data_IF_287610114870
#
_entry.id   IF_287610114870
#
_cell.length_a   1.000
_cell.length_b   1.000
_cell.length_c   1.000
_cell.angle_alpha   90.00
_cell.angle_beta   90.00
_cell.angle_gamma   90.00
#
_symmetry.space_group_name_H-M   'P 1'
#
loop_
_entity.id
_entity.type
_entity.pdbx_description
1 polymer ?
#
# COMPACT_ATOMS: atom_id res chain seq x y z
N UNK A 1 2.70 12.95 -35.27
CA UNK A 1 3.82 12.97 -36.48
C UNK A 1 3.37 11.95 -37.47
N UNK A 2 3.11 13.39 -38.51
CA UNK A 2 2.62 13.00 -39.64
C UNK A 2 3.68 12.56 -40.51
N UNK A 3 3.70 11.46 -41.08
CA UNK A 3 4.63 10.96 -42.05
C UNK A 3 4.16 10.66 -43.35
N UNK A 4 5.23 11.09 -44.52
CA UNK A 4 4.92 11.54 -45.97
C UNK A 4 5.93 10.73 -46.80
N UNK A 5 5.33 9.91 -47.41
CA UNK A 5 5.81 8.85 -48.10
C UNK A 5 5.97 8.81 -49.24
N UNK A 6 6.98 9.40 -50.26
CA UNK A 6 6.98 9.47 -51.50
C UNK A 6 7.47 8.17 -52.41
N UNK A 7 7.02 8.32 -53.91
CA UNK A 7 7.41 7.02 -54.49
C UNK A 7 8.91 7.50 -54.98
N UNK A 8 9.59 6.03 -55.10
CA UNK A 8 10.82 6.14 -55.65
C UNK A 8 11.23 7.36 -56.86
N UNK A 9 11.73 7.98 -56.68
CA UNK A 9 12.45 9.35 -58.06
C UNK A 9 11.06 10.36 -58.09
N UNK A 10 10.07 10.46 -57.42
CA UNK A 10 9.38 11.61 -57.03
C UNK A 10 9.81 12.89 -56.79
N UNK A 11 10.35 13.76 -57.67
CA UNK A 11 10.61 14.75 -57.33
C UNK A 11 10.07 15.79 -56.80
N UNK A 12 8.76 15.96 -56.54
CA UNK A 12 7.80 16.83 -55.62
C UNK A 12 6.59 16.02 -55.69
N UNK A 13 6.38 16.16 -54.56
CA UNK A 13 5.13 15.46 -53.45
C UNK A 13 4.27 16.45 -52.57
N UNK A 14 3.56 16.52 -52.47
CA UNK A 14 2.51 16.72 -51.16
C UNK A 14 3.14 15.88 -49.94
N UNK A 15 3.11 17.12 -49.49
CA UNK A 15 3.42 17.05 -47.60
C UNK A 15 2.28 16.66 -46.70
N UNK A 16 1.77 14.86 -45.79
CA UNK A 16 1.02 14.89 -45.01
C UNK A 16 0.50 16.27 -44.14
N UNK A 17 -0.99 16.66 -43.89
CA UNK A 17 -0.89 17.15 -42.66
C UNK A 17 -0.36 16.92 -41.32
N UNK A 18 0.30 18.11 -40.67
CA UNK A 18 0.62 17.64 -39.29
C UNK A 18 -0.37 17.05 -38.43
N UNK A 19 -0.33 15.90 -37.80
CA UNK A 19 -0.66 15.53 -36.85
C UNK A 19 -0.71 16.36 -34.81
N UNK A 20 -2.07 16.91 -35.02
CA UNK A 20 -1.94 17.04 -33.84
C UNK A 20 -1.51 16.53 -32.57
N UNK A 21 -0.64 16.76 -31.39
CA UNK A 21 -0.09 16.17 -30.43
C UNK A 21 -1.10 16.27 -29.28
N UNK A 22 -2.17 15.86 -28.76
CA UNK A 22 -2.68 15.92 -27.70
C UNK A 22 -1.81 15.56 -26.89
N UNK A 23 -1.67 16.25 -25.47
CA UNK A 23 -1.21 15.66 -24.12
C UNK A 23 -2.09 15.64 -23.21
N UNK A 24 -2.96 15.55 -22.44
CA UNK A 24 -3.59 14.92 -21.54
C UNK A 24 -2.86 15.49 -20.47
N UNK A 25 -3.56 16.47 -19.17
CA UNK A 25 -2.90 16.66 -18.43
C UNK A 25 -3.63 16.00 -16.69
N UNK A 26 -2.60 15.93 -16.10
CA UNK A 26 -2.64 14.71 -14.93
C UNK A 26 -3.00 16.17 -13.89
N UNK A 27 -4.07 15.81 -13.04
CA UNK A 27 -4.35 16.57 -11.74
C UNK A 27 -4.53 15.40 -10.79
N UNK A 28 -3.37 16.04 -9.40
CA UNK A 28 -3.00 15.21 -8.51
C UNK A 28 -3.83 16.32 -7.39
N UNK A 29 -4.42 15.61 -6.31
CA UNK A 29 -4.95 15.90 -5.18
C UNK A 29 -4.48 15.36 -3.62
N UNK A 30 -3.30 15.87 -3.09
CA UNK A 30 -3.18 14.84 -2.37
C UNK A 30 -3.82 15.03 -1.01
N UNK A 31 -4.29 13.77 -0.33
CA UNK A 31 -4.85 13.05 0.93
C UNK A 31 -4.72 13.62 2.05
N UNK A 32 -5.00 14.10 3.31
CA UNK A 32 -4.63 14.55 4.56
C UNK A 32 -4.97 13.36 5.74
N UNK A 33 -3.95 12.77 6.08
CA UNK A 33 -3.97 12.19 7.50
C UNK A 33 -3.52 12.82 8.77
N UNK A 34 -4.54 13.17 9.71
CA UNK A 34 -4.31 13.37 11.01
C UNK A 34 -4.37 12.55 12.18
N UNK A 35 -3.28 12.65 13.10
CA UNK A 35 -3.11 11.85 14.24
C UNK A 35 -2.95 12.61 15.58
N UNK A 36 -3.98 11.90 16.27
CA UNK A 36 -4.71 13.29 17.52
C UNK A 36 -4.18 12.11 18.82
N UNK A 37 -3.62 12.53 19.70
CA UNK A 37 -3.43 11.67 21.09
C UNK A 37 -3.53 13.19 21.95
N UNK A 38 -4.54 12.57 23.04
CA UNK A 38 -4.73 13.51 24.57
C UNK A 38 -3.56 13.09 25.55
N UNK A 39 -3.56 13.95 26.18
CA UNK A 39 -2.32 13.97 27.75
C UNK A 39 -3.43 14.88 28.69
N UNK A 40 -3.79 13.77 29.42
CA UNK A 40 -4.84 14.38 30.64
C UNK A 40 -3.80 15.58 31.42
N UNK A 41 -4.04 16.62 31.89
CA UNK A 41 -3.70 17.94 32.54
C UNK A 41 -3.18 17.18 33.92
N UNK A 42 -3.55 16.54 34.29
CA UNK A 42 -3.64 15.83 35.88
C UNK A 42 -2.54 14.84 35.64
N UNK A 43 -2.23 13.83 34.49
CA UNK A 43 -0.79 13.30 34.50
C UNK A 43 0.22 13.67 34.25
N UNK A 44 0.24 15.38 33.46
CA UNK A 44 0.88 16.04 33.56
C UNK A 44 1.55 17.18 34.71
N UNK A 45 0.49 17.35 35.57
CA UNK A 45 1.07 17.88 37.05
C UNK A 45 1.52 16.85 37.83
N UNK A 46 1.19 15.75 37.81
CA UNK A 46 1.66 14.89 38.91
C UNK A 46 3.26 14.17 38.50
N UNK A 47 3.27 14.62 37.28
CA UNK A 47 5.15 14.47 36.70
C UNK A 47 5.90 15.39 36.82
N UNK A 48 4.81 16.69 37.40
CA UNK A 48 5.99 17.98 37.31
C UNK A 48 6.78 17.87 38.77
N UNK A 49 6.16 16.70 39.74
CA UNK A 49 7.28 16.74 40.90
C UNK A 49 8.39 15.59 40.60
N UNK A 50 8.65 14.49 39.54
CA UNK A 50 9.67 14.31 39.28
C UNK A 50 9.88 14.07 38.01
N UNK A 51 10.20 15.34 36.69
CA UNK A 51 10.76 15.56 35.72
C UNK A 51 11.39 14.12 34.98
N UNK A 52 11.72 13.21 35.48
CA UNK A 52 12.07 12.00 34.67
C UNK A 52 10.70 11.03 34.33
N UNK A 53 10.48 10.80 35.14
CA UNK A 53 8.69 10.52 34.70
C UNK A 53 7.90 11.06 33.72
N UNK A 54 7.49 12.20 33.43
CA UNK A 54 7.04 13.21 32.62
C UNK A 54 7.48 13.07 31.00
N UNK A 55 9.15 13.42 31.14
CA UNK A 55 10.24 13.53 29.97
C UNK A 55 9.46 12.50 29.27
N UNK A 56 9.96 11.14 29.96
CA UNK A 56 9.28 9.68 29.53
C UNK A 56 8.56 9.12 28.67
N UNK A 57 7.44 9.49 29.39
CA UNK A 57 5.82 9.23 29.13
C UNK A 57 5.84 10.65 27.68
N UNK A 58 5.86 11.41 27.60
CA UNK A 58 5.86 12.56 26.24
C UNK A 58 6.48 12.19 25.40
N UNK A 59 8.05 11.49 25.97
CA UNK A 59 8.92 10.99 24.60
C UNK A 59 7.89 9.62 24.20
N UNK A 60 7.48 8.79 24.73
CA UNK A 60 7.21 7.46 24.26
C UNK A 60 6.02 7.81 23.66
N UNK A 61 5.12 8.61 24.17
CA UNK A 61 3.68 9.46 23.34
C UNK A 61 4.30 9.85 21.50
N UNK A 62 5.37 10.41 21.95
CA UNK A 62 5.48 11.03 20.64
C UNK A 62 6.03 9.90 19.46
N UNK A 63 7.23 9.03 20.14
CA UNK A 63 7.80 8.39 18.97
C UNK A 63 6.68 7.11 18.60
N UNK A 64 5.92 6.92 19.43
CA UNK A 64 4.70 5.91 18.99
C UNK A 64 3.95 6.78 18.36
N UNK A 65 3.53 8.19 18.12
CA UNK A 65 2.76 8.51 17.01
C UNK A 65 3.37 9.09 15.89
N UNK A 66 4.73 9.13 15.67
CA UNK A 66 5.44 9.03 14.48
C UNK A 66 5.52 7.49 13.50
N UNK A 67 6.20 6.77 14.87
CA UNK A 67 6.00 5.00 14.27
C UNK A 67 4.32 4.85 13.48
N UNK A 68 3.50 4.98 14.36
CA UNK A 68 2.20 4.42 13.74
C UNK A 68 1.91 5.54 12.38
N UNK A 69 2.41 6.83 12.44
CA UNK A 69 1.98 7.20 11.44
C UNK A 69 2.52 6.89 10.07
N UNK A 70 4.12 6.97 10.69
CA UNK A 70 4.98 6.36 9.07
C UNK A 70 4.21 4.88 8.67
N UNK A 71 4.15 4.13 9.55
CA UNK A 71 3.35 2.46 9.45
C UNK A 71 2.26 3.18 8.39
N UNK A 72 0.92 3.91 9.00
CA UNK A 72 -0.17 4.47 7.70
C UNK A 72 0.30 4.77 6.91
N UNK A 73 0.83 5.81 6.71
CA UNK A 73 1.74 6.26 5.29
C UNK A 73 2.02 5.27 4.77
N UNK A 74 3.20 4.19 4.70
CA UNK A 74 3.23 3.51 3.74
C UNK A 74 2.93 2.41 3.75
N UNK A 75 1.86 2.09 4.31
CA UNK A 75 0.50 1.45 3.63
C UNK A 75 -0.58 1.82 2.90
N UNK A 76 -0.35 3.58 3.07
CA UNK A 76 -1.35 3.92 2.56
C UNK A 76 -0.64 4.35 0.68
N UNK A 77 0.65 4.45 0.67
CA UNK A 77 1.34 4.71 -0.36
C UNK A 77 1.37 2.93 -1.49
N UNK A 78 1.10 2.22 -0.83
CA UNK A 78 1.28 1.01 -1.19
C UNK A 78 -0.14 0.15 -1.75
N UNK A 79 -1.25 0.54 -0.78
CA UNK A 79 -2.74 -0.10 -0.85
C UNK A 79 -3.64 1.10 -0.64
N UNK A 80 -3.69 2.57 -0.51
CA UNK A 80 -4.92 3.85 -0.77
C UNK A 80 -5.62 3.46 -1.84
N UNK A 81 -6.36 3.54 -1.22
CA UNK A 81 -7.99 3.42 -1.98
C UNK A 81 -8.05 1.88 -2.90
N UNK A 82 -7.26 1.16 -2.68
CA UNK A 82 -7.46 -0.37 -3.07
C UNK A 82 -7.95 -1.43 -1.62
N UNK A 83 -7.73 -0.83 -0.57
CA UNK A 83 -7.95 -1.89 0.64
C UNK A 83 -7.10 -2.63 1.05
N UNK A 84 -7.35 -3.07 2.37
CA UNK A 84 -6.07 -3.33 3.16
C UNK A 84 -5.96 -4.89 2.78
N UNK A 85 -7.42 -5.57 2.38
CA UNK A 85 -7.39 -7.25 2.37
C UNK A 85 -8.29 -7.53 2.01
N UNK A 86 -9.20 -8.67 1.69
CA UNK A 86 -10.52 -9.19 1.59
C UNK A 86 -10.89 -10.41 1.98
N UNK A 87 -11.63 -10.28 2.48
CA UNK A 87 -12.29 -11.63 3.33
C UNK A 87 -12.46 -12.75 2.99
N UNK A 88 -11.83 -13.79 3.35
CA UNK A 88 -12.07 -15.74 2.45
C UNK A 88 -13.54 -15.63 2.99
N UNK A 89 -13.99 -16.16 1.81
CA UNK A 89 -15.47 -17.18 1.60
C UNK A 89 -15.76 -18.67 2.23
N UNK A 90 -14.38 -18.96 2.53
CA UNK A 90 -14.12 -20.59 2.65
C UNK A 90 -14.60 -20.62 4.47
N UNK A 91 -14.08 -19.37 4.83
CA UNK A 91 -13.85 -19.47 6.55
C UNK A 91 -14.56 -18.04 7.06
N UNK A 92 -15.59 -18.48 8.24
CA UNK A 92 -16.24 -17.27 9.09
C UNK A 92 -17.07 -18.12 10.54
N UNK A 93 -16.85 -17.62 11.49
CA UNK A 93 -17.06 -17.79 12.64
C UNK A 93 -17.93 -16.63 13.32
N UNK A 94 -18.99 -16.36 13.80
CA UNK A 94 -19.53 -15.88 14.82
C UNK A 94 -18.85 -16.60 16.09
N UNK A 95 -18.42 -15.59 16.69
CA UNK A 95 -18.26 -15.33 17.92
C UNK A 95 -19.01 -15.47 19.20
N UNK A 96 -19.57 -14.24 18.98
CA UNK A 96 -21.13 -13.93 19.88
C UNK A 96 -21.93 -12.90 19.52
N UNK A 97 -22.52 -12.16 19.96
CA UNK A 97 -23.50 -11.44 19.33
C UNK A 97 -22.58 -9.88 19.10
N UNK A 98 -21.63 -9.40 19.48
CA UNK A 98 -20.64 -8.72 19.74
C UNK A 98 -19.33 -8.62 18.90
N UNK A 99 -19.01 -9.78 18.80
CA UNK A 99 -18.02 -10.30 18.03
C UNK A 99 -17.84 -10.99 16.84
N UNK A 100 -16.87 -10.92 16.41
CA UNK A 100 -17.20 -12.11 14.58
C UNK A 100 -15.22 -12.27 14.86
N UNK A 101 -15.25 -13.51 14.04
CA UNK A 101 -13.98 -14.25 13.20
C UNK A 101 -14.13 -13.64 11.86
N UNK A 102 -13.29 -13.01 11.59
CA UNK A 102 -13.30 -13.08 9.72
C UNK A 102 -11.59 -12.90 9.71
N UNK A 103 -11.39 -13.93 8.46
CA UNK A 103 -10.21 -14.62 7.83
C UNK A 103 -10.25 -13.73 6.38
N UNK A 104 -9.08 -13.09 6.15
CA UNK A 104 -8.67 -12.94 4.87
C UNK A 104 -7.75 -13.75 4.24
N UNK A 105 -7.82 -13.70 2.66
CA UNK A 105 -7.64 -14.57 1.72
C UNK A 105 -5.79 -14.27 1.93
N UNK A 106 -5.22 -15.42 1.53
CA UNK A 106 -3.70 -15.62 1.38
C UNK A 106 -3.10 -14.50 0.32
N UNK A 107 -3.73 -14.03 -0.67
CA UNK A 107 -3.27 -13.19 -1.36
C UNK A 107 -3.39 -11.65 -0.98
N UNK A 108 -4.58 -11.66 -0.04
CA UNK A 108 -4.52 -10.21 0.69
C UNK A 108 -3.89 -10.21 1.75
N UNK A 109 -3.47 -10.92 2.20
CA UNK A 109 -2.70 -10.88 3.91
C UNK A 109 -1.56 -10.37 3.80
N UNK A 110 -1.39 -9.54 4.93
CA UNK A 110 0.58 -9.22 5.10
C UNK A 110 0.18 -9.14 6.56
N UNK A 111 1.14 -9.67 7.14
CA UNK A 111 1.36 -9.42 8.91
C UNK A 111 1.99 -8.26 8.84
N UNK A 112 2.16 -7.57 7.81
CA UNK A 112 2.77 -5.96 8.60
C UNK A 112 1.83 -5.42 8.50
N UNK A 113 1.15 -5.33 7.65
CA UNK A 113 -0.58 -4.22 7.92
C UNK A 113 -1.35 -4.53 9.66
N UNK A 114 -1.41 -6.12 9.70
CA UNK A 114 -2.03 -5.99 10.61
C UNK A 114 -1.64 -6.52 11.87
N UNK A 115 0.09 -6.51 11.99
CA UNK A 115 0.44 -6.33 13.43
C UNK A 115 0.47 -5.04 13.54
N UNK A 116 0.19 -5.14 15.21
CA UNK A 116 0.02 -4.34 16.20
C UNK A 116 -1.27 -3.41 16.03
N UNK A 117 -2.17 -3.63 14.98
CA UNK A 117 -3.50 -3.47 14.99
C UNK A 117 -4.87 -3.05 15.85
N UNK A 118 -4.34 -4.22 17.06
CA UNK A 118 -5.48 -4.46 18.06
C UNK A 118 -6.01 -2.72 18.39
N UNK A 119 -7.29 -2.63 18.53
CA UNK A 119 -7.94 -1.24 18.76
C UNK A 119 -8.15 -0.51 17.80
N UNK A 120 -7.46 -1.15 16.29
CA UNK A 120 -7.66 0.05 15.41
C UNK A 120 -9.15 -0.50 14.80
N UNK A 121 -9.91 0.77 14.30
CA UNK A 121 -11.10 0.75 13.84
C UNK A 121 -11.11 0.63 12.21
N UNK A 122 -12.15 -0.51 11.96
CA UNK A 122 -11.86 -0.92 10.48
C UNK A 122 -14.19 -0.81 9.91
N UNK A 123 -13.79 -0.93 8.48
CA UNK A 123 -15.17 -0.63 7.85
C UNK A 123 -15.07 -2.10 6.70
N UNK A 124 -16.23 -2.53 6.80
CA UNK A 124 -16.70 -3.60 5.49
C UNK A 124 -17.10 -2.98 4.29
N UNK A 125 -16.88 -3.70 2.95
CA UNK A 125 -17.30 -3.58 1.94
C UNK A 125 -17.90 -4.91 1.00
N UNK A 126 -19.17 -4.28 0.84
CA UNK A 126 -19.85 -5.46 -0.60
C UNK A 126 -19.36 -4.52 -1.68
N UNK A 127 -19.09 -4.99 -2.41
CA UNK A 127 -19.35 -4.53 -3.87
C UNK A 127 -18.99 -3.01 -3.92
N UNK A 128 -18.18 -2.12 -3.09
CA UNK A 128 -18.41 -0.59 -2.63
C UNK A 128 -19.04 -0.52 -1.89
N UNK A 129 -20.37 -0.27 -1.70
CA UNK A 129 -21.52 -0.72 -0.78
C UNK A 129 -20.68 -1.25 0.61
N UNK A 130 -21.24 -0.06 1.78
CA UNK A 130 -20.58 -0.25 3.16
C UNK A 130 -21.67 -1.29 4.00
N UNK A 131 -21.26 -2.09 4.83
CA UNK A 131 -21.50 -3.47 5.48
C UNK A 131 -22.96 -3.29 5.88
N UNK A 132 -22.69 -1.83 7.00
CA UNK A 132 -23.95 -1.46 7.95
C UNK A 132 -23.51 0.33 7.25
N UNK A 133 -24.75 0.92 8.53
CA UNK A 133 -24.39 2.28 8.08
C UNK A 133 -24.46 3.24 9.57
N UNK A 134 -23.82 4.16 9.67
CA UNK A 134 -23.35 4.82 10.79
C UNK A 134 -22.42 4.58 11.92
N UNK A 135 -22.85 4.12 12.92
CA UNK A 135 -21.93 3.86 14.01
C UNK A 135 -22.19 2.06 13.95
N UNK A 136 -23.01 2.00 13.42
CA UNK A 136 -22.91 0.55 13.30
C UNK A 136 -21.82 0.23 12.12
N UNK A 137 -21.34 0.79 11.42
CA UNK A 137 -20.33 -0.04 10.32
C UNK A 137 -18.82 -0.08 10.76
N UNK A 138 -19.00 0.57 12.03
CA UNK A 138 -17.54 0.63 12.31
C UNK A 138 -17.01 -0.25 13.21
N UNK A 139 -16.50 -1.38 13.26
CA UNK A 139 -15.55 -2.52 13.53
C UNK A 139 -13.98 -2.46 14.70
N UNK A 140 -13.96 -2.46 16.06
CA UNK A 140 -12.56 -2.42 16.22
C UNK A 140 -12.12 -4.02 16.41
N UNK A 141 -10.90 -3.91 15.98
CA UNK A 141 -10.35 -5.59 15.85
C UNK A 141 -9.70 -5.41 17.44
N UNK A 142 -9.90 -6.82 18.05
CA UNK A 142 -9.75 -7.48 19.50
C UNK A 142 -8.56 -8.25 19.28
N UNK A 143 -8.51 -8.66 18.24
CA UNK A 143 -7.14 -10.23 18.43
C UNK A 143 -7.18 -10.13 16.89
N UNK A 144 -5.34 -10.38 16.34
CA UNK A 144 -5.04 -10.97 15.58
C UNK A 144 -4.64 -12.10 15.68
N UNK A 145 -4.91 -12.74 14.40
CA UNK A 145 -3.92 -14.25 14.31
C UNK A 145 -3.30 -14.44 13.60
N UNK A 146 -2.27 -14.25 13.02
CA UNK A 146 -1.21 -14.14 12.20
C UNK A 146 -1.30 -15.62 11.75
N UNK A 147 -0.98 -16.83 12.22
CA UNK A 147 -0.98 -18.42 12.02
C UNK A 147 -2.33 -18.64 10.88
N UNK A 148 -3.63 -18.00 11.36
CA UNK A 148 -4.72 -18.35 10.70
C UNK A 148 -5.11 -17.36 9.71
N UNK A 149 -4.63 -16.38 9.47
CA UNK A 149 -4.61 -14.67 8.62
C UNK A 149 -6.17 -14.28 8.85
N UNK A 150 -6.63 -14.38 10.72
CA UNK A 150 -7.76 -13.86 11.31
C UNK A 150 -7.89 -12.69 11.78
N UNK A 151 -8.79 -11.89 12.08
CA UNK A 151 -8.61 -10.59 12.80
C UNK A 151 -9.85 -11.11 13.66
N UNK A 152 -10.16 -11.11 15.00
CA UNK A 152 -11.66 -10.78 15.66
C UNK A 152 -11.48 -9.70 15.99
N UNK A 153 -13.24 -8.79 15.38
CA UNK A 153 -13.50 -7.64 15.21
C UNK A 153 -14.69 -7.63 16.51
N UNK A 154 -14.70 -6.43 16.76
CA UNK A 154 -15.69 -6.49 18.21
C UNK A 154 -16.70 -5.09 17.22
N UNK A 155 -18.29 -5.29 17.55
CA UNK A 155 -18.99 -4.13 17.24
C UNK A 155 -20.34 -3.96 17.39
N UNK A 156 -20.82 -3.17 16.98
CA UNK A 156 -22.51 -3.42 17.40
C UNK A 156 -23.46 -4.19 16.94
N UNK A 157 -24.35 -4.61 17.65
CA UNK A 157 -25.27 -6.08 17.54
C UNK A 157 -25.58 -6.15 16.18
N UNK A 158 -25.86 -4.74 15.71
CA UNK A 158 -26.54 -5.02 14.59
C UNK A 158 -25.97 -4.88 13.08
N UNK A 159 -24.27 -4.30 13.36
CA UNK A 159 -23.38 -4.47 12.72
C UNK A 159 -22.90 -5.76 12.47
N UNK A 160 -22.21 -6.38 13.94
CA UNK A 160 -21.90 -7.89 13.42
C UNK A 160 -22.86 -8.99 13.37
N UNK A 161 -24.39 -8.62 13.37
CA UNK A 161 -25.38 -9.03 12.34
C UNK A 161 -25.16 -9.02 10.97
N UNK A 162 -25.06 -7.88 10.51
CA UNK A 162 -25.01 -7.55 9.16
C UNK A 162 -23.50 -8.05 8.81
N UNK A 163 -22.60 -8.38 9.26
CA UNK A 163 -21.42 -8.75 8.87
C UNK A 163 -21.23 -10.41 8.87
N UNK A 164 -22.10 -11.14 9.91
CA UNK A 164 -22.40 -12.48 10.47
C UNK A 164 -23.24 -13.10 8.88
N UNK A 165 -23.65 -12.20 8.28
CA UNK A 165 -24.65 -12.74 6.92
C UNK A 165 -23.98 -12.74 5.67
N UNK A 166 -23.09 -11.94 5.55
CA UNK A 166 -22.61 -11.61 4.79
C UNK A 166 -20.89 -12.59 4.80
N UNK A 167 -21.11 -13.29 6.02
CA UNK A 167 -19.20 -13.78 6.15
C UNK A 167 -19.86 -15.15 6.36
N UNK A 168 -20.95 -15.78 7.33
CA UNK A 168 -21.24 -17.08 7.43
C UNK A 168 -22.66 -17.05 6.51
N UNK A 169 -23.53 -16.41 6.82
CA UNK A 169 -25.00 -16.90 5.88
C UNK A 169 -24.60 -17.05 4.71
N UNK A 170 -24.32 -15.96 3.61
CA UNK A 170 -23.93 -16.18 2.37
C UNK A 170 -22.31 -15.53 2.39
N UNK A 171 -21.82 -16.18 2.61
CA UNK A 171 -20.24 -16.24 2.59
C UNK A 171 -19.70 -14.95 0.90
N UNK A 172 -19.63 -13.89 0.98
CA UNK A 172 -19.18 -12.79 -0.01
C UNK A 172 -17.67 -12.18 0.26
N UNK A 173 -16.95 -12.26 -0.55
CA UNK A 173 -15.94 -11.38 -0.92
C UNK A 173 -16.41 -10.11 -0.32
N UNK A 174 -15.26 -9.69 0.71
CA UNK A 174 -15.48 -8.53 1.45
C UNK A 174 -14.58 -7.54 1.26
N UNK A 175 -14.26 -5.90 1.09
CA UNK A 175 -12.89 -5.26 1.16
C UNK A 175 -13.19 -4.49 2.35
N UNK A 176 -11.87 -4.69 2.75
CA UNK A 176 -11.39 -4.10 4.53
C UNK A 176 -10.57 -2.65 3.97
N UNK A 177 -11.05 -1.99 4.70
CA UNK A 177 -10.67 -0.41 4.92
C UNK A 177 -10.93 0.02 6.45
N UNK A 178 -9.60 0.84 6.45
CA UNK A 178 -9.92 1.46 7.87
C UNK A 178 -10.77 2.16 7.93
N UNK A 179 -11.54 2.64 9.18
CA UNK A 179 -12.41 3.57 9.66
C UNK A 179 -12.51 4.77 8.87
N UNK A 180 -13.31 5.17 7.88
CA UNK A 180 -13.20 6.44 6.77
C UNK A 180 -12.17 6.79 5.86
N UNK A 181 -11.81 5.86 5.75
CA UNK A 181 -10.46 5.81 4.77
C UNK A 181 -11.21 5.51 3.22
N UNK A 182 -12.13 4.40 3.12
CA UNK A 182 -12.55 4.66 1.46
C UNK A 182 -12.39 5.78 1.04
N UNK A 183 -12.28 6.24 0.05
CA UNK A 183 -12.31 7.63 -0.14
C UNK A 183 -12.25 8.82 -0.21
N UNK A 184 -11.08 8.92 1.35
CA UNK A 184 -10.76 9.81 1.72
C UNK A 184 -9.20 9.97 1.97
N UNK A 185 -8.11 8.51 1.52
CA UNK A 185 -6.90 8.33 1.46
C UNK A 185 -6.50 8.75 0.44
N UNK A 186 -5.06 8.98 0.34
CA UNK A 186 -4.66 8.78 -0.97
C UNK A 186 -4.39 7.66 -2.01
N UNK A 187 -4.48 7.72 -3.23
CA UNK A 187 -4.05 6.94 -4.45
C UNK A 187 -2.79 6.31 -3.99
N UNK A 188 -2.95 5.07 -3.61
CA UNK A 188 -1.67 4.02 -3.55
C UNK A 188 -1.11 3.83 -4.83
N UNK A 189 -0.18 2.51 -4.68
CA UNK A 189 0.70 2.01 -5.61
C UNK A 189 -0.47 1.29 -6.96
N UNK A 190 -0.82 0.29 -5.85
CA UNK A 190 -1.63 -1.05 -5.93
C UNK A 190 -3.11 -0.55 -7.04
N UNK A 191 -3.64 0.63 -6.56
CA UNK A 191 -4.79 1.52 -6.98
C UNK A 191 -4.22 2.02 -8.72
N UNK A 192 -2.95 2.23 -8.29
CA UNK A 192 -2.39 3.50 -9.66
C UNK A 192 -2.27 1.99 -10.79
N UNK A 193 -1.46 0.69 -10.58
CA UNK A 193 -1.45 -0.22 -11.30
C UNK A 193 -2.65 -0.98 -11.81
N UNK A 194 -3.54 -1.14 -11.60
CA UNK A 194 -4.50 -1.61 -11.79
C UNK A 194 -5.44 -0.62 -11.95
N UNK A 195 -5.33 0.65 -12.38
CA UNK A 195 -6.15 1.42 -12.87
C UNK A 195 -6.84 1.09 -14.38
N UNK A 196 -8.20 0.83 -14.80
CA UNK A 196 -8.49 0.56 -16.15
C UNK A 196 -9.58 1.68 -16.65
N UNK A 197 -10.08 2.39 -15.88
CA UNK A 197 -10.74 3.71 -15.59
C UNK A 197 -10.07 5.28 -15.80
N UNK A 198 -10.63 6.05 -15.42
CA UNK A 198 -10.28 7.23 -15.34
C UNK A 198 -9.32 7.39 -13.91
N UNK A 199 -7.96 7.71 -13.80
CA UNK A 199 -7.51 8.32 -12.77
C UNK A 199 -7.05 9.24 -13.07
N UNK A 200 -6.61 10.25 -12.53
CA UNK A 200 -5.80 11.78 -12.14
C UNK A 200 -6.22 12.59 -13.58
N UNK A 201 -7.50 12.37 -13.86
CA UNK A 201 -7.77 13.13 -14.83
C UNK A 201 -7.84 13.06 -16.04
N UNK A 202 -6.89 11.88 -16.62
CA UNK A 202 -6.70 11.02 -17.55
C UNK A 202 -7.20 9.25 -17.75
N UNK A 203 -7.78 9.28 -18.71
CA UNK A 203 -8.87 7.79 -19.15
C UNK A 203 -7.43 6.86 -19.70
N UNK A 204 -7.54 5.84 -19.00
CA UNK A 204 -6.53 4.57 -19.30
C UNK A 204 -7.33 3.95 -20.56
N UNK A 205 -8.74 3.62 -21.10
CA UNK A 205 -9.00 3.24 -22.19
C UNK A 205 -8.98 4.34 -23.70
N UNK A 206 -8.62 5.47 -23.08
CA UNK A 206 -8.08 6.46 -24.57
C UNK A 206 -6.89 6.64 -24.33
N UNK A 207 -5.83 6.49 -23.32
CA UNK A 207 -4.42 6.40 -23.09
C UNK A 207 -3.65 5.25 -22.80
N UNK A 208 -3.35 4.38 -23.91
CA UNK A 208 -3.12 2.79 -23.22
C UNK A 208 -2.07 3.02 -22.16
N UNK A 209 -0.87 3.87 -22.41
CA UNK A 209 0.28 4.12 -21.75
C UNK A 209 -0.18 4.37 -20.54
N UNK A 210 -1.32 5.20 -20.21
CA UNK A 210 -1.73 5.19 -18.72
C UNK A 210 -3.01 4.42 -17.73
N UNK A 211 -2.47 3.19 -18.57
CA UNK A 211 -2.62 1.39 -17.78
C UNK A 211 -1.58 0.71 -17.44
N UNK A 212 -1.18 0.24 -16.17
CA UNK A 212 -0.11 -0.78 -16.15
C UNK A 212 -0.50 -2.23 -16.32
N UNK A 213 0.79 -2.78 -16.61
CA UNK A 213 0.54 -4.63 -16.61
C UNK A 213 0.68 -4.56 -15.47
N UNK A 214 -0.82 -6.24 -15.65
CA UNK A 214 -1.19 -6.73 -14.45
C UNK A 214 -1.08 -7.91 -14.92
N UNK A 215 0.40 -8.82 -14.51
CA UNK A 215 0.25 -10.49 -14.49
C UNK A 215 0.48 -11.08 -13.32
N UNK A 216 -0.89 -12.09 -14.21
CA UNK A 216 -1.95 -13.43 -13.14
C UNK A 216 -0.44 -14.26 -13.49
N UNK A 217 -0.08 -14.40 -11.78
CA UNK A 217 1.03 -15.77 -11.56
C UNK A 217 0.14 -17.17 -11.37
N UNK A 218 -0.98 -16.93 -11.54
CA UNK A 218 -2.29 -18.20 -11.44
C UNK A 218 -2.04 -19.23 -10.05
N UNK A 219 -1.82 -18.21 -9.52
CA UNK A 219 -1.65 -19.16 -7.71
C UNK A 219 -0.82 -19.65 -7.81
N UNK A 220 0.20 -19.52 -8.53
CA UNK A 220 1.79 -20.53 -8.68
C UNK A 220 2.80 -19.65 -7.73
N UNK A 221 4.02 -20.09 -7.17
CA UNK A 221 5.31 -19.57 -6.51
C UNK A 221 5.75 -18.92 -7.59
N UNK A 222 6.06 -17.49 -6.83
CA UNK A 222 6.50 -16.79 -7.81
C UNK A 222 8.12 -17.24 -8.28
N UNK A 223 8.55 -16.88 -9.66
CA UNK A 223 10.17 -17.71 -9.97
C UNK A 223 10.98 -16.26 -10.49
N UNK A 224 11.57 -16.62 -10.96
CA UNK A 224 12.68 -15.41 -11.62
C UNK A 224 12.30 -15.57 -13.20
N UNK A 225 12.00 -16.05 -13.47
CA UNK A 225 11.38 -16.57 -14.69
C UNK A 225 10.11 -15.80 -15.15
N UNK A 226 9.27 -15.72 -14.03
CA UNK A 226 8.00 -15.19 -13.69
C UNK A 226 8.38 -13.71 -13.95
N UNK A 227 9.11 -12.98 -13.00
CA UNK A 227 9.42 -11.55 -13.19
C UNK A 227 10.19 -11.39 -14.50
N UNK A 228 11.13 -11.68 -14.73
CA UNK A 228 11.76 -11.51 -16.40
C UNK A 228 10.23 -11.29 -17.33
N UNK A 229 9.89 -12.14 -17.77
CA UNK A 229 8.75 -12.41 -18.26
C UNK A 229 7.63 -10.81 -18.14
N UNK A 230 7.54 -10.74 -16.66
CA UNK A 230 6.81 -9.39 -16.56
C UNK A 230 7.87 -8.28 -16.90
N UNK A 231 8.58 -8.07 -16.94
CA UNK A 231 9.79 -7.03 -17.31
C UNK A 231 9.54 -6.78 -18.29
N UNK A 232 9.78 -7.56 -19.17
CA UNK A 232 9.60 -8.27 -20.56
C UNK A 232 8.57 -7.50 -21.48
N UNK A 233 7.44 -7.28 -20.83
CA UNK A 233 6.36 -6.97 -21.22
C UNK A 233 6.06 -5.43 -20.63
N UNK A 234 6.95 -4.98 -19.72
CA UNK A 234 6.99 -3.38 -19.53
C UNK A 234 8.18 -2.55 -20.16
N UNK A 235 8.98 -2.92 -20.81
CA UNK A 235 10.04 -3.18 -22.19
C UNK A 235 8.83 -3.38 -23.32
N UNK A 236 8.63 -3.92 -23.70
CA UNK A 236 7.60 -3.81 -24.65
C UNK A 236 6.48 -2.48 -24.98
N UNK A 237 6.50 -1.82 -23.60
CA UNK A 237 5.00 -0.92 -23.85
C UNK A 237 6.74 0.22 -23.01
N UNK A 238 7.89 0.59 -23.57
CA UNK A 238 8.69 1.43 -23.39
C UNK A 238 9.28 1.62 -21.71
N UNK A 239 9.70 0.41 -21.18
CA UNK A 239 10.64 0.91 -19.97
C UNK A 239 11.76 0.60 -20.79
N UNK A 240 12.66 1.41 -20.36
CA UNK A 240 14.13 1.56 -20.72
C UNK A 240 15.07 1.84 -19.51
N UNK A 241 14.53 2.03 -18.06
CA UNK A 241 15.24 1.80 -16.84
C UNK A 241 15.25 0.95 -15.96
N UNK A 242 16.45 1.02 -14.72
CA UNK A 242 16.40 0.30 -14.37
C UNK A 242 15.14 -0.28 -12.96
N UNK A 243 14.92 -1.53 -13.26
CA UNK A 243 13.61 -1.44 -11.74
C UNK A 243 13.90 -1.97 -10.62
N UNK A 244 13.30 -1.79 -9.76
CA UNK A 244 12.68 -2.66 -8.13
C UNK A 244 11.69 -3.24 -7.95
N UNK A 245 11.79 -4.38 -7.59
CA UNK A 245 10.65 -5.65 -7.21
C UNK A 245 10.36 -5.24 -6.07
N UNK A 246 9.49 -4.77 -5.33
CA UNK A 246 8.87 -4.61 -4.38
C UNK A 246 8.09 -5.95 -4.06
N UNK A 247 8.39 -6.82 -2.61
CA UNK A 247 7.67 -7.99 -2.61
C UNK A 247 7.41 -8.34 -1.05
N UNK A 248 6.43 -9.39 -0.74
CA UNK A 248 6.23 -9.68 0.55
C UNK A 248 7.89 -10.91 1.10
N UNK A 249 8.33 -10.47 2.09
CA UNK A 249 9.25 -11.10 2.79
C UNK A 249 9.10 -12.29 3.17
N UNK A 250 7.85 -13.26 2.94
CA UNK A 250 7.99 -14.66 2.82
C UNK A 250 7.86 -14.91 1.13
N UNK A 251 7.62 -14.52 0.49
CA UNK A 251 8.09 -14.72 -1.22
C UNK A 251 9.32 -14.19 -1.58
N UNK A 252 9.71 -13.47 -1.04
CA UNK A 252 11.46 -13.57 -1.00
C UNK A 252 12.10 -14.34 -0.66
N UNK A 253 11.67 -15.15 0.31
CA UNK A 253 12.44 -16.49 0.86
C UNK A 253 12.26 -16.95 0.22
N UNK A 254 11.20 -17.75 -0.41
CA UNK A 254 10.99 -18.65 -1.66
C UNK A 254 11.75 -18.28 -2.61
N UNK A 255 11.67 -17.25 -3.01
CA UNK A 255 12.55 -16.82 -4.27
C UNK A 255 13.99 -17.25 -4.16
N UNK A 256 14.49 -16.63 -3.02
CA UNK A 256 16.04 -16.98 -2.32
C UNK A 256 15.85 -18.43 -2.66
N UNK A 257 15.61 -19.14 -2.10
CA UNK A 257 15.43 -20.71 -1.88
C UNK A 257 15.30 -21.47 -2.98
N UNK A 258 14.63 -20.98 -4.45
CA UNK A 258 14.49 -21.52 -5.30
C UNK A 258 15.59 -21.46 -5.91
N UNK A 259 16.50 -20.45 -5.81
CA UNK A 259 18.02 -20.26 -6.40
C UNK A 259 18.92 -20.53 -5.71
N UNK A 260 18.09 -21.38 -4.86
CA UNK A 260 19.89 -22.35 -4.06
C UNK A 260 20.19 -23.30 -4.98
N UNK A 261 19.09 -23.70 -5.45
CA UNK A 261 19.61 -24.88 -6.47
C UNK A 261 20.76 -24.50 -7.65
N UNK A 262 20.60 -23.32 -8.23
CA UNK A 262 21.78 -22.87 -9.28
C UNK A 262 22.85 -22.19 -8.70
N UNK A 263 23.05 -22.39 -7.53
CA UNK A 263 24.22 -21.37 -6.67
C UNK A 263 25.21 -22.29 -7.02
N UNK A 264 26.27 -22.31 -8.51
CA UNK A 264 27.41 -23.01 -8.03
C UNK A 264 28.60 -22.65 -7.02
N UNK A 265 28.44 -23.34 -6.40
CA UNK A 265 29.56 -22.82 -5.11
C UNK A 265 31.33 -22.74 -5.93
N UNK A 266 31.49 -21.95 -6.47
CA UNK A 266 33.09 -21.48 -7.26
C UNK A 266 34.10 -21.61 -5.83
N UNK A 267 34.97 -22.37 -5.29
CA UNK A 267 35.77 -22.44 -4.31
C UNK A 267 36.61 -21.27 -3.80
N UNK A 268 36.51 -20.34 -5.20
CA UNK A 268 37.03 -18.73 -5.18
C UNK A 268 36.36 -17.88 -3.80
N UNK A 269 35.16 -18.18 -3.64
CA UNK A 269 34.19 -17.40 -2.82
C UNK A 269 34.96 -16.50 -1.45
N UNK A 270 35.46 -16.01 -1.04
CA UNK A 270 36.36 -15.24 0.04
C UNK A 270 34.97 -15.87 1.48
N UNK A 271 35.91 -16.14 2.79
CA UNK A 271 34.62 -16.59 3.53
C UNK A 271 33.68 -15.05 3.84
N UNK A 272 34.67 -14.00 3.98
CA UNK A 272 33.54 -12.92 4.63
C UNK A 272 32.21 -12.61 3.39
N UNK A 273 31.97 -13.58 2.52
CA UNK A 273 30.68 -12.88 1.59
C UNK A 273 29.49 -14.01 2.04
N UNK A 274 29.96 -15.11 3.18
CA UNK A 274 29.35 -16.26 3.48
C UNK A 274 28.69 -15.89 4.73
N UNK A 275 28.75 -14.62 5.60
CA UNK A 275 28.46 -14.22 7.05
C UNK A 275 27.37 -13.56 6.79
N UNK A 276 27.08 -12.83 5.58
CA UNK A 276 25.98 -11.89 5.98
C UNK A 276 24.59 -12.30 4.20
N UNK A 277 23.63 -12.60 5.03
CA UNK A 277 22.36 -12.63 4.60
C UNK A 277 22.35 -11.46 3.29
N UNK A 278 21.57 -12.24 1.92
CA UNK A 278 21.75 -11.06 0.88
C UNK A 278 20.63 -10.16 1.31
N UNK A 279 21.19 -8.84 1.97
CA UNK A 279 19.99 -7.69 2.13
C UNK A 279 19.00 -7.46 0.61
N UNK A 280 20.01 -7.47 -0.37
CA UNK A 280 19.26 -6.96 -1.89
C UNK A 280 19.62 -8.24 -2.73
N UNK A 281 18.80 -8.31 -3.36
CA UNK A 281 19.02 -9.29 -4.59
C UNK A 281 18.73 -8.58 -5.91
N UNK A 282 20.23 -8.65 -6.72
CA UNK A 282 20.42 -7.96 -7.77
C UNK A 282 20.35 -8.56 -8.79
N UNK A 283 19.55 -8.86 -9.52
CA UNK A 283 19.40 -9.16 -10.99
C UNK A 283 19.87 -8.78 -12.00
N UNK A 284 20.39 -8.70 -12.93
CA UNK A 284 20.26 -8.34 -14.57
C UNK A 284 18.91 -8.77 -15.38
N UNK A 285 18.02 -7.75 -16.22
CA UNK A 285 16.72 -7.51 -16.90
C UNK A 285 17.88 -7.16 -17.79
N UNK A 286 16.48 -7.25 -19.14
CA UNK A 286 16.66 -6.76 -20.21
C UNK A 286 17.18 -5.55 -20.54
N UNK A 287 16.90 -4.72 -19.59
CA UNK A 287 17.13 -3.33 -19.63
C UNK A 287 18.33 -2.46 -18.64
N UNK A 288 18.94 -3.44 -18.13
CA UNK A 288 19.74 -3.26 -16.78
C UNK A 288 19.54 -4.41 -15.44
N UNK A 289 19.87 -3.21 -14.19
CA UNK A 289 19.62 -3.80 -13.16
C UNK A 289 18.21 -4.50 -12.21
N UNK A 290 18.11 -4.94 -12.05
CA UNK A 290 16.74 -5.86 -11.21
C UNK A 290 16.92 -5.69 -9.68
N UNK A 291 16.81 -4.51 -8.87
CA UNK A 291 16.62 -5.19 -7.92
C UNK A 291 15.81 -5.94 -6.91
N UNK A 292 15.84 -6.46 -6.31
CA UNK A 292 14.85 -7.37 -5.48
C UNK A 292 14.59 -6.75 -3.97
N UNK A 293 13.59 -6.25 -3.32
CA UNK A 293 13.83 -5.44 -1.87
C UNK A 293 12.40 -6.03 -0.97
N UNK A 294 12.43 -6.85 -0.22
CA UNK A 294 11.00 -7.38 0.52
C UNK A 294 10.29 -5.90 1.56
N UNK A 295 9.55 -5.76 1.22
CA UNK A 295 8.47 -4.80 2.07
C UNK A 295 7.79 -5.67 2.83
N UNK A 296 7.69 -5.19 4.45
CA UNK A 296 6.55 -5.88 5.57
C UNK A 296 5.37 -5.56 4.72
N UNK A 297 4.81 -4.71 4.59
CA UNK A 297 3.60 -3.87 3.88
C UNK A 297 2.86 -4.43 3.41
N UNK A 298 3.69 -5.61 1.80
CA UNK A 298 3.24 -6.10 1.35
C UNK A 298 1.92 -7.13 0.82
N UNK A 299 1.25 -7.40 0.55
CA UNK A 299 0.73 -8.40 1.00
C UNK A 299 1.10 -9.84 0.31
N UNK A 300 0.41 -11.14 0.68
CA UNK A 300 1.89 -12.62 0.42
C UNK A 300 1.35 -12.39 -1.57
N UNK A 301 0.21 -11.97 -1.83
CA UNK A 301 -0.09 -12.32 -2.99
C UNK A 301 0.67 -11.26 -4.31
N UNK A 302 0.81 -10.24 -4.03
CA UNK A 302 1.42 -9.47 -4.61
C UNK A 302 2.93 -9.49 -4.80
N UNK A 303 3.59 -8.76 -6.02
CA UNK A 303 4.84 -8.03 -6.16
C UNK A 303 4.34 -6.70 -7.17
N UNK A 304 5.10 -5.52 -6.76
CA UNK A 304 5.07 -4.54 -7.35
C UNK A 304 6.63 -4.31 -8.22
N UNK A 305 6.68 -4.43 -9.64
CA UNK A 305 7.98 -3.89 -10.56
C UNK A 305 7.86 -2.29 -10.82
N UNK A 306 8.55 -1.74 -10.14
CA UNK A 306 8.51 -0.24 -10.67
C UNK A 306 10.01 0.31 -10.73
N UNK A 307 9.74 1.45 -11.98
CA UNK A 307 10.85 1.94 -11.77
C UNK A 307 10.83 3.45 -11.12
N UNK A 308 11.44 3.31 -10.22
CA UNK A 308 11.74 4.45 -9.38
C UNK A 308 11.60 5.76 -9.63
N UNK A 309 12.18 6.12 -11.04
CA UNK A 309 12.72 7.44 -11.12
C UNK A 309 11.23 8.00 -11.97
N UNK A 310 10.72 7.10 -12.56
CA UNK A 310 9.58 7.94 -12.50
C UNK A 310 8.35 8.02 -11.55
N UNK A 311 8.30 8.03 -10.32
CA UNK A 311 7.79 7.82 -9.29
C UNK A 311 8.01 9.49 -8.56
N UNK A 312 7.27 10.23 -8.19
CA UNK A 312 6.82 10.73 -7.28
C UNK A 312 6.16 11.25 -6.12
N UNK A 313 7.01 11.87 -5.40
CA UNK A 313 5.65 11.85 -3.77
C UNK A 313 5.32 13.29 -3.68
N UNK A 314 4.12 13.81 -4.34
CA UNK A 314 3.30 14.80 -4.20
C UNK A 314 2.43 15.29 -2.84
N UNK A 315 2.95 16.67 -2.54
CA UNK A 315 2.08 16.77 -0.93
C UNK A 315 2.92 18.42 -0.85
N UNK A 316 2.29 18.97 0.27
CA UNK A 316 2.40 20.15 1.06
C UNK A 316 3.16 19.82 2.35
N UNK A 317 3.23 18.66 2.71
CA UNK A 317 4.12 18.42 4.01
C UNK A 317 3.65 16.96 4.05
N UNK A 318 4.84 16.64 4.83
CA UNK A 318 5.43 15.48 4.98
C UNK A 318 4.91 15.23 6.85
N UNK A 319 5.14 13.80 7.19
CA UNK A 319 4.75 13.69 8.85
C UNK A 319 5.39 14.66 9.26
N UNK A 320 4.27 15.88 10.28
CA UNK A 320 5.11 16.91 10.91
C UNK A 320 3.99 17.27 12.08
N UNK A 321 4.01 17.14 13.41
CA UNK A 321 2.95 18.09 14.44
C UNK A 321 2.93 19.34 13.93
N UNK A 322 1.22 19.03 14.03
CA UNK A 322 0.49 20.38 13.68
C UNK A 322 0.85 21.71 15.11
N UNK A 323 1.29 22.60 14.82
CA UNK A 323 1.50 23.42 15.75
C UNK A 323 -0.27 24.39 16.30
N UNK A 324 -0.11 24.59 17.64
CA UNK A 324 -1.47 25.30 18.18
C UNK A 324 -1.34 26.95 17.09
N UNK A 325 -1.11 27.48 16.82
CA UNK A 325 -0.67 28.90 16.21
C UNK A 325 0.17 28.50 15.07
N UNK A 326 -0.21 28.79 13.70
CA UNK A 326 0.61 28.56 12.59
C UNK A 326 1.74 29.43 12.62
N UNK A 327 2.81 28.62 12.57
CA UNK A 327 4.63 29.43 12.89
C UNK A 327 4.99 29.44 14.27
N UNK A 328 3.88 29.18 14.99
CA UNK A 328 5.03 28.58 16.54
C UNK A 328 5.46 27.38 16.50
N UNK A 329 6.30 27.36 17.91
CA UNK A 329 6.80 26.68 18.32
C UNK A 329 6.01 25.56 19.47
N UNK A 330 4.86 26.13 19.73
CA UNK A 330 4.04 25.26 20.93
C UNK A 330 3.14 24.28 19.92
N UNK A 331 3.71 22.88 20.48
CA UNK A 331 3.28 21.54 19.24
C UNK A 331 1.70 20.84 20.57
N UNK A 332 1.57 21.51 21.87
CA UNK A 332 0.27 21.10 22.83
C UNK A 332 -0.56 21.72 22.21
N UNK A 333 -1.53 21.56 22.07
CA UNK A 333 -2.59 22.11 21.63
C UNK A 333 -3.46 22.20 23.22
N UNK A 334 -4.44 23.01 23.57
CA UNK A 334 -5.14 23.29 24.63
C UNK A 334 -6.54 22.06 24.17
N UNK A 335 -7.18 21.63 24.97
CA UNK A 335 -8.94 20.82 24.90
C UNK A 335 -9.89 22.24 24.63
N UNK A 336 -10.56 22.91 24.60
CA UNK A 336 -11.59 23.11 25.06
C UNK A 336 -12.62 22.51 26.05
N UNK A 337 -13.33 22.70 27.01
CA UNK A 337 -14.23 21.86 28.00
C UNK A 337 -13.25 20.74 28.24
N UNK A 338 -12.17 20.15 28.57
CA UNK A 338 -11.68 19.16 28.79
C UNK A 338 -10.16 20.11 29.64
N UNK A 339 -10.22 18.90 30.60
CA UNK A 339 -8.77 19.89 31.02
C UNK A 339 -7.46 18.38 30.94
N UNK A 340 -6.88 18.86 29.59
CA UNK A 340 -6.20 18.25 29.08
C UNK A 340 -5.37 19.08 27.49
N UNK A 341 -4.42 18.41 27.62
CA UNK A 341 -3.46 19.04 26.23
C UNK A 341 -3.43 17.80 25.14
N UNK A 342 -3.70 18.01 24.14
CA UNK A 342 -3.14 16.93 22.76
C UNK A 342 -2.25 17.47 21.85
N UNK A 343 -1.55 16.53 21.07
CA UNK A 343 -0.69 16.35 20.07
C UNK A 343 -1.41 15.87 18.91
N UNK A 344 -1.24 16.89 17.60
CA UNK A 344 -1.43 16.20 16.28
C UNK A 344 -0.29 16.12 15.60
N UNK A 345 -0.27 15.47 15.30
CA UNK A 345 0.51 14.59 13.84
C UNK A 345 0.04 14.62 12.24
N UNK A 346 0.35 15.23 11.31
CA UNK A 346 -0.85 15.14 10.20
C UNK A 346 0.39 14.98 9.27
N UNK A 347 -0.09 14.23 7.98
CA UNK A 347 0.85 14.76 6.54
C UNK A 347 -0.45 15.09 5.66
N UNK A 348 0.20 15.13 4.46
CA UNK A 348 -0.89 15.71 3.16
C UNK A 348 0.08 15.23 2.04
N UNK A 349 -0.45 13.74 1.36
CA UNK A 349 0.90 13.39 0.25
C UNK A 349 0.06 12.33 -0.45
N UNK A 350 0.55 12.59 -1.68
CA UNK A 350 -0.30 11.64 -2.92
C UNK A 350 1.30 10.77 -3.62
N UNK A 351 1.26 9.71 -3.24
CA UNK A 351 1.71 9.28 -4.21
C UNK A 351 1.10 9.24 -6.15
N UNK A 352 2.57 9.57 -7.11
CA UNK A 352 2.07 9.66 -8.92
C UNK A 352 3.25 9.16 -9.84
N UNK A 353 2.67 8.31 -10.72
CA UNK A 353 3.54 7.61 -11.27
C UNK A 353 2.93 8.67 -12.32
N UNK A 354 4.68 8.62 -13.53
CA UNK A 354 4.09 9.43 -14.73
C UNK A 354 3.78 8.79 -15.78
N UNK A 355 4.39 7.49 -15.71
CA UNK A 355 4.28 6.32 -16.69
C UNK A 355 3.70 4.80 -16.24
N UNK A 356 2.35 5.08 -15.88
CA UNK A 356 2.47 3.30 -15.31
C UNK A 356 2.17 2.49 -16.44
N UNK A 357 2.38 2.76 -17.34
CA UNK A 357 2.90 1.30 -18.67
C UNK A 357 3.92 0.73 -18.39
N UNK A 358 4.96 1.51 -17.94
CA UNK A 358 6.39 1.07 -17.47
C UNK A 358 6.49 0.27 -16.26
N UNK A 359 5.65 0.18 -15.32
CA UNK A 359 5.52 -0.45 -14.31
C UNK A 359 4.46 -1.97 -14.60
N UNK A 360 4.97 -3.13 -13.53
CA UNK A 360 4.25 -4.05 -13.27
C UNK A 360 3.45 -4.67 -12.53
N UNK A 361 2.44 -5.01 -12.42
CA UNK A 361 2.00 -5.76 -10.79
C UNK A 361 1.57 -7.19 -11.48
N UNK A 362 2.44 -7.72 -10.63
CA UNK A 362 2.17 -9.23 -10.40
C UNK A 362 1.40 -10.39 -8.95
N UNK A 363 -0.02 -10.14 -9.59
CA UNK A 363 -0.86 -10.95 -8.50
C UNK A 363 -1.34 -12.32 -8.14
N UNK A 364 -1.99 -12.69 -7.62
CA UNK A 364 -1.89 -14.16 -7.04
C UNK A 364 -0.84 -14.78 -7.39
N UNK A 365 0.29 -14.45 -6.29
CA UNK A 365 1.20 -15.76 -5.76
C UNK A 365 0.67 -16.31 -4.84
N UNK A 366 1.41 -17.33 -4.93
CA UNK A 366 1.47 -18.98 -3.88
C UNK A 366 2.36 -18.86 -2.86
N UNK A 367 2.07 -18.81 -1.69
CA UNK A 367 3.13 -19.24 -0.77
C UNK A 367 3.55 -21.10 -0.99
N UNK A 368 2.57 -21.96 -1.02
CA UNK A 368 3.00 -23.16 -1.25
C UNK A 368 3.07 -23.74 -2.18
#
# INVERSE_FOLDING_TARGET
>A
MGFTYAANNAGNYALNGPITMNVPDAQVSPAQITLVSQIAYDALSQSLGTGAAFLSATKLITKRMIDSMSKRVEIACLYGGSGLGKTDTTQGSNVDSTHEKVFLTQQTWSDGIWAGTVNAQIQFYNAGALVSSGADSVFTITAVNPAGKGLTVSGSTTGITALDALIVGTPTTLDIYFNGAKGNEMTGIDQILTNTGTLFNINATTYDLWAANVVDNANGKLTFLSLQNAVAIAVGRGLDSEVDVVLNPKVWANLVTSQSGARRFDSSYKKTLMENGAEKLTFYSQNGTMDITPSLYLKEGDAFILPFEHMQRIGSMDIEFMPQVMGSDEFFQYVPGFNAYELRLWTNQQIFIELPARCVKVKNISLS
#
